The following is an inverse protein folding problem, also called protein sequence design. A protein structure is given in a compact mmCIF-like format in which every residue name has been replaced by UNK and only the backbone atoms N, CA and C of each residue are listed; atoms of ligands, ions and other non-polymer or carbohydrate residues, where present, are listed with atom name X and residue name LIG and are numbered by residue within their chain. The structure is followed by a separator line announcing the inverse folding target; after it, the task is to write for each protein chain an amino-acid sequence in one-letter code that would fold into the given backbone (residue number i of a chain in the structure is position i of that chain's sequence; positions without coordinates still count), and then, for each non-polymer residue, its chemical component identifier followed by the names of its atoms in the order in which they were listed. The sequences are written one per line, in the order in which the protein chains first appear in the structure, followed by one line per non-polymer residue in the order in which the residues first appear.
data_IF_960396191344
#
_entry.id   IF_960396191344
#
_cell.length_a   1.000
_cell.length_b   1.000
_cell.length_c   1.000
_cell.angle_alpha   90.00
_cell.angle_beta   90.00
_cell.angle_gamma   90.00
#
_symmetry.space_group_name_H-M   'P 1'
#
loop_
_entity.id
_entity.type
_entity.pdbx_description
1 polymer ?
#
# COMPACT_ATOMS: atom_id res chain seq x y z
N UNK A 1 44.39 4.92 -10.58
CA UNK A 1 43.67 6.18 -9.50
C UNK A 1 44.45 6.61 -8.24
N UNK A 2 44.72 7.49 -7.96
CA UNK A 2 44.77 7.63 -6.54
C UNK A 2 43.28 8.14 -5.77
N UNK A 3 42.72 7.65 -4.79
CA UNK A 3 41.47 7.93 -3.93
C UNK A 3 41.97 8.64 -2.97
N UNK A 4 41.29 9.82 -2.48
CA UNK A 4 41.45 10.20 -1.11
C UNK A 4 39.92 10.36 -0.67
N UNK A 5 39.47 9.66 0.47
CA UNK A 5 38.12 9.70 0.98
C UNK A 5 38.62 11.14 2.25
N UNK A 6 37.31 11.80 2.31
CA UNK A 6 37.31 12.72 3.23
C UNK A 6 35.96 12.01 4.03
N UNK A 7 35.35 11.80 5.23
CA UNK A 7 34.68 11.92 5.79
C UNK A 7 34.48 12.24 6.98
N UNK A 8 33.16 12.74 7.40
CA UNK A 8 32.86 13.44 8.66
C UNK A 8 31.47 12.59 8.94
N UNK A 9 30.88 12.65 10.20
CA UNK A 9 29.85 12.76 10.63
C UNK A 9 29.16 13.91 11.11
N UNK A 10 27.46 13.76 11.03
CA UNK A 10 26.57 14.86 11.70
C UNK A 10 26.69 15.01 13.19
N UNK A 11 26.52 16.04 13.22
CA UNK A 11 26.38 15.87 15.09
C UNK A 11 25.12 16.06 15.37
N UNK A 12 24.80 15.69 16.91
CA UNK A 12 23.28 15.19 17.47
C UNK A 12 22.38 16.71 17.19
N UNK A 13 21.25 16.23 16.68
CA UNK A 13 19.95 17.30 16.43
C UNK A 13 20.16 17.77 14.52
N UNK A 14 21.21 17.58 14.08
CA UNK A 14 21.37 17.94 12.20
C UNK A 14 20.32 16.54 12.04
N UNK A 15 19.90 16.62 10.42
CA UNK A 15 19.77 15.90 9.81
C UNK A 15 20.74 15.61 8.61
N UNK A 16 21.34 14.12 8.83
CA UNK A 16 22.29 14.08 7.85
C UNK A 16 21.77 14.13 6.33
N UNK A 17 20.75 14.29 6.02
CA UNK A 17 20.12 14.26 4.31
C UNK A 17 20.28 16.14 4.36
N UNK A 18 19.88 16.83 5.56
CA UNK A 18 19.89 18.08 4.79
C UNK A 18 21.63 18.76 4.84
N UNK A 19 22.06 18.30 5.88
CA UNK A 19 23.43 18.84 5.53
C UNK A 19 24.70 18.30 4.39
N UNK A 20 23.83 17.11 4.08
CA UNK A 20 24.53 16.64 2.48
C UNK A 20 23.88 17.55 1.41
N UNK A 21 23.05 17.68 1.69
CA UNK A 21 22.29 18.62 0.08
C UNK A 21 23.13 20.42 0.29
N UNK A 22 23.02 20.65 1.43
CA UNK A 22 23.94 21.52 1.43
C UNK A 22 25.36 21.60 1.26
N UNK A 23 26.13 20.52 1.47
CA UNK A 23 27.67 19.86 0.90
C UNK A 23 27.64 20.03 -0.14
N UNK A 24 26.51 18.87 -0.88
CA UNK A 24 26.70 18.90 -2.71
C UNK A 24 26.25 20.46 -2.94
N UNK A 25 25.45 21.45 -2.84
CA UNK A 25 25.36 22.91 -3.34
C UNK A 25 26.31 23.34 -2.99
N UNK A 26 27.33 23.45 -2.08
CA UNK A 26 28.47 24.59 -1.91
C UNK A 26 29.07 23.62 -2.76
N UNK A 27 29.50 22.23 -3.20
CA UNK A 27 30.35 21.69 -3.82
C UNK A 27 30.46 21.83 -5.53
N UNK A 28 28.94 22.13 -5.61
CA UNK A 28 28.57 22.19 -7.29
C UNK A 28 29.07 23.53 -7.44
N UNK A 29 29.18 24.52 -6.61
CA UNK A 29 29.90 26.18 -6.68
C UNK A 29 31.08 26.33 -7.05
N UNK A 30 31.94 25.07 -6.08
CA UNK A 30 33.05 25.16 -6.32
C UNK A 30 33.97 24.53 -7.56
N UNK A 31 35.05 25.53 -8.25
CA UNK A 31 35.60 25.41 -9.34
C UNK A 31 36.71 24.07 -9.17
N UNK A 32 36.42 23.26 -9.23
CA UNK A 32 37.33 22.33 -9.36
C UNK A 32 38.46 21.73 -10.40
N UNK A 33 39.50 21.92 -9.88
CA UNK A 33 41.26 21.89 -10.63
C UNK A 33 41.19 20.76 -11.45
N UNK A 34 41.63 20.49 -13.21
CA UNK A 34 41.67 20.23 -13.85
C UNK A 34 42.49 18.74 -13.57
N UNK A 35 41.61 17.20 -14.09
CA UNK A 35 42.00 15.95 -13.35
C UNK A 35 41.42 15.56 -12.51
N UNK A 36 40.91 16.18 -11.72
CA UNK A 36 39.97 16.03 -10.11
C UNK A 36 39.00 15.87 -10.58
N UNK A 37 38.30 14.61 -10.05
CA UNK A 37 36.38 14.44 -9.87
C UNK A 37 36.19 14.19 -8.13
N UNK A 38 35.09 14.44 -8.13
CA UNK A 38 34.71 14.21 -6.32
C UNK A 38 33.31 13.22 -6.92
N UNK A 39 32.96 12.17 -6.03
CA UNK A 39 31.98 11.58 -5.65
C UNK A 39 31.31 11.63 -4.11
N UNK A 40 30.05 11.43 -4.43
CA UNK A 40 29.46 11.35 -2.62
C UNK A 40 29.36 9.92 -2.56
N UNK A 41 30.03 9.03 -1.75
CA UNK A 41 29.94 7.63 -1.06
C UNK A 41 29.61 7.61 -0.10
N UNK A 42 29.13 6.44 0.06
CA UNK A 42 28.52 6.34 2.42
C UNK A 42 26.79 5.77 2.06
N UNK A 43 26.59 6.22 3.57
CA UNK A 43 25.00 6.03 3.54
C UNK A 43 23.90 6.46 2.69
N UNK A 44 24.39 7.61 2.11
CA UNK A 44 23.44 8.41 1.30
C UNK A 44 23.38 7.79 0.08
N UNK A 45 24.57 7.14 -1.06
CA UNK A 45 24.19 6.96 -2.14
C UNK A 45 24.04 5.67 -1.94
N UNK A 46 24.24 4.29 -0.69
CA UNK A 46 23.32 3.09 -0.48
C UNK A 46 21.75 3.43 -0.39
N UNK A 47 21.38 4.23 0.48
CA UNK A 47 19.71 5.12 0.61
C UNK A 47 19.34 4.79 -0.98
N UNK A 48 19.86 6.24 -1.60
CA UNK A 48 19.46 6.46 -3.34
C UNK A 48 19.38 4.97 -4.03
N UNK A 49 20.36 4.16 -4.30
CA UNK A 49 20.45 3.13 -4.77
C UNK A 49 19.25 1.76 -4.19
N UNK A 50 19.08 2.03 -2.94
CA UNK A 50 17.51 0.90 -2.35
C UNK A 50 16.35 1.86 -2.63
N UNK A 51 16.18 3.58 -2.89
CA UNK A 51 15.14 3.82 -3.32
C UNK A 51 14.52 3.57 -4.65
N UNK A 52 15.70 3.92 -5.32
CA UNK A 52 15.79 4.08 -6.93
C UNK A 52 14.94 2.32 -6.55
N UNK A 53 15.94 1.27 -6.25
CA UNK A 53 15.28 -0.31 -6.44
C UNK A 53 14.00 -0.34 -6.11
N UNK A 54 13.63 -0.06 -4.33
CA UNK A 54 12.18 -0.08 -3.73
C UNK A 54 11.09 0.60 -4.96
N UNK A 55 11.47 1.89 -5.59
CA UNK A 55 10.63 2.29 -6.31
C UNK A 55 10.42 1.84 -7.41
N UNK A 56 11.20 1.05 -8.09
CA UNK A 56 10.84 0.86 -9.30
C UNK A 56 10.32 -1.16 -8.95
N UNK A 57 10.21 -1.72 -7.89
CA UNK A 57 9.72 -2.57 -7.71
C UNK A 57 8.77 -2.66 -7.35
N UNK A 58 8.12 -1.41 -6.92
CA UNK A 58 6.69 -1.29 -6.19
C UNK A 58 5.60 -0.70 -7.69
N UNK A 59 6.36 -0.43 -8.55
CA UNK A 59 6.15 0.41 -9.97
C UNK A 59 5.47 -1.08 -10.47
N UNK A 60 6.54 -2.23 -10.93
CA UNK A 60 6.17 -3.18 -10.96
C UNK A 60 5.16 -4.37 -10.74
N UNK A 61 5.21 -3.90 -9.25
CA UNK A 61 4.09 -4.86 -8.29
C UNK A 61 2.94 -4.13 -8.54
N UNK A 62 2.72 -3.12 -8.52
CA UNK A 62 1.37 -2.31 -9.05
C UNK A 62 1.39 -2.90 -10.44
N UNK A 63 1.88 -2.73 -11.45
CA UNK A 63 1.54 -3.14 -12.49
C UNK A 63 1.33 -4.41 -12.83
N UNK A 64 2.33 -5.34 -12.07
CA UNK A 64 1.39 -6.68 -12.53
C UNK A 64 0.19 -7.28 -11.49
N UNK A 65 -0.02 -5.95 -10.58
CA UNK A 65 -1.44 -6.28 -9.56
C UNK A 65 -2.98 -5.99 -10.58
N UNK A 66 -2.21 -4.60 -11.42
CA UNK A 66 -3.16 -4.08 -12.65
C UNK A 66 -3.70 -5.30 -13.51
N UNK A 67 -2.90 -5.66 -14.62
CA UNK A 67 -3.11 -6.94 -15.20
C UNK A 67 -3.80 -8.05 -15.06
N UNK A 68 -3.58 -8.27 -13.52
CA UNK A 68 -4.40 -9.72 -12.49
C UNK A 68 -5.73 -9.13 -12.72
N UNK A 69 -5.96 -7.89 -12.06
CA UNK A 69 -7.02 -7.75 -11.46
C UNK A 69 -8.11 -7.19 -13.00
N UNK A 70 -7.24 -6.65 -13.82
CA UNK A 70 -8.00 -6.18 -15.06
C UNK A 70 -8.51 -7.89 -15.63
N UNK A 71 -7.81 -8.78 -15.78
CA UNK A 71 -8.28 -10.46 -16.51
C UNK A 71 -8.93 -10.89 -15.45
N UNK A 72 -8.70 -10.55 -14.26
CA UNK A 72 -10.09 -11.42 -13.33
C UNK A 72 -11.44 -10.38 -13.42
N UNK A 73 -11.21 -9.52 -13.65
CA UNK A 73 -12.80 -8.66 -13.38
C UNK A 73 -13.28 -8.14 -14.62
N UNK A 74 -12.69 -8.46 -16.04
CA UNK A 74 -13.30 -7.59 -16.84
C UNK A 74 -13.55 -6.28 -16.98
N UNK A 75 -12.34 -5.33 -16.51
CA UNK A 75 -13.16 -3.90 -15.75
C UNK A 75 -12.22 -3.52 -15.88
N UNK A 76 -11.62 -2.18 -16.35
CA UNK A 76 -10.87 -1.24 -16.21
C UNK A 76 -11.10 -0.16 -14.59
N UNK A 77 -12.23 -0.39 -14.23
CA UNK A 77 -12.57 0.35 -12.61
C UNK A 77 -12.38 -0.03 -11.34
N UNK A 78 -12.43 -1.67 -11.31
CA UNK A 78 -12.65 -2.21 -10.48
C UNK A 78 -10.89 -2.32 -9.70
N UNK A 79 -10.00 -2.54 -10.77
CA UNK A 79 -8.28 -2.40 -10.62
C UNK A 79 -7.78 -0.94 -10.32
N UNK A 80 -8.79 0.23 -10.63
CA UNK A 80 -8.29 1.52 -10.24
C UNK A 80 -9.10 2.00 -8.72
N UNK A 81 -10.03 1.53 -8.44
CA UNK A 81 -10.75 1.84 -7.23
C UNK A 81 -9.39 0.92 -6.08
N UNK A 82 -9.03 -0.40 -6.64
CA UNK A 82 -8.32 -1.32 -5.84
C UNK A 82 -6.93 -0.76 -5.43
N UNK A 83 -6.05 -0.09 -6.52
CA UNK A 83 -4.87 0.57 -6.54
C UNK A 83 -5.08 1.46 -5.63
N UNK A 84 -6.20 2.65 -5.99
CA UNK A 84 -6.02 3.70 -5.09
C UNK A 84 -6.80 3.58 -3.64
N UNK A 85 -6.98 2.13 -2.94
CA UNK A 85 -7.33 1.54 -1.80
C UNK A 85 -5.78 1.30 -1.39
N UNK A 86 -4.44 0.78 -2.29
CA UNK A 86 -3.22 0.60 -1.46
C UNK A 86 -2.69 2.37 -1.29
N UNK A 87 -2.74 2.91 -2.72
CA UNK A 87 -2.55 4.29 -2.37
C UNK A 87 -2.35 5.10 -1.18
N UNK A 88 -3.96 4.85 -1.04
CA UNK A 88 -4.55 5.41 0.52
C UNK A 88 -3.98 4.64 1.96
N UNK A 89 -3.65 3.33 2.01
CA UNK A 89 -2.95 2.53 3.14
C UNK A 89 -1.80 2.94 3.27
N UNK A 90 -1.09 3.37 2.47
CA UNK A 90 0.51 4.39 2.65
C UNK A 90 0.05 5.07 3.58
N UNK A 91 -1.17 6.01 3.78
CA UNK A 91 -1.06 6.99 4.76
C UNK A 91 -1.55 6.32 5.97
N UNK A 92 -2.19 5.51 6.58
CA UNK A 92 -2.21 4.85 7.92
C UNK A 92 -0.90 3.98 8.06
N UNK A 93 0.26 4.24 7.18
CA UNK A 93 1.55 3.90 7.01
C UNK A 93 2.18 5.17 8.28
N UNK A 94 2.15 5.94 7.70
CA UNK A 94 2.75 7.44 7.92
C UNK A 94 2.00 8.01 9.37
N UNK A 95 0.40 7.92 8.97
CA UNK A 95 -0.07 7.93 10.52
C UNK A 95 1.02 7.76 11.31
N UNK A 96 0.81 5.56 11.56
CA UNK A 96 1.28 5.17 12.48
C UNK A 96 2.59 5.53 12.99
N UNK A 97 3.38 5.53 12.14
CA UNK A 97 4.73 6.23 12.37
C UNK A 97 4.59 7.75 13.35
N UNK A 98 3.64 8.72 12.93
CA UNK A 98 3.77 9.64 14.07
C UNK A 98 3.12 9.57 15.69
N UNK A 99 2.40 8.81 14.87
CA UNK A 99 1.41 8.67 16.33
C UNK A 99 2.44 7.73 17.70
N UNK A 100 3.06 6.78 17.25
CA UNK A 100 4.43 6.12 17.57
C UNK A 100 5.84 6.91 17.81
N UNK A 101 5.78 7.94 17.14
CA UNK A 101 6.94 8.57 17.10
C UNK A 101 8.35 7.98 17.04
N UNK A 102 7.99 6.85 16.37
CA UNK A 102 9.11 5.75 15.56
C UNK A 102 9.83 6.33 14.47
N UNK A 103 11.35 5.88 14.54
CA UNK A 103 11.89 6.30 13.12
C UNK A 103 11.22 5.80 12.37
N UNK A 104 11.53 6.69 10.93
CA UNK A 104 11.37 5.69 9.63
C UNK A 104 12.88 5.19 9.03
N UNK A 105 12.73 3.96 9.11
CA UNK A 105 13.95 3.14 8.41
C UNK A 105 13.31 2.90 6.81
N UNK A 106 14.20 3.51 5.87
CA UNK A 106 14.05 3.62 4.04
C UNK A 106 14.01 2.00 3.60
N UNK A 107 14.35 1.27 4.23
CA UNK A 107 14.76 -0.41 3.34
C UNK A 107 13.53 -0.98 4.22
N UNK A 108 13.42 -0.92 5.23
CA UNK A 108 12.47 -2.08 5.99
C UNK A 108 10.95 -1.21 6.12
N UNK A 109 10.88 -0.07 5.58
CA UNK A 109 9.51 0.63 5.58
C UNK A 109 8.89 0.34 4.07
N UNK A 110 9.81 0.46 3.13
CA UNK A 110 9.59 0.64 1.85
C UNK A 110 9.05 -0.98 1.45
N UNK A 111 9.90 -2.18 2.22
CA UNK A 111 9.78 -3.48 1.91
C UNK A 111 7.99 -3.68 2.82
N UNK A 112 7.73 -3.06 3.73
CA UNK A 112 6.46 -3.31 4.64
C UNK A 112 5.52 -2.76 3.66
N UNK A 113 5.73 -1.48 2.81
CA UNK A 113 4.74 -0.97 2.03
C UNK A 113 4.57 -1.54 0.84
N UNK A 114 5.51 -2.63 -0.04
CA UNK A 114 5.20 -3.57 -0.90
C UNK A 114 4.64 -4.52 -0.14
N UNK A 115 4.69 -5.06 0.81
CA UNK A 115 4.03 -6.49 1.07
C UNK A 115 2.82 -5.97 1.37
N UNK A 116 2.11 -5.08 2.24
CA UNK A 116 1.25 -4.30 2.39
C UNK A 116 0.05 -4.20 1.39
N UNK A 117 0.80 -4.12 0.06
CA UNK A 117 -0.16 -3.41 -1.30
C UNK A 117 -0.66 -5.13 -1.28
N UNK A 118 0.45 -6.17 -1.42
CA UNK A 118 -0.44 -7.46 -1.73
C UNK A 118 -1.69 -8.09 -0.37
N UNK A 119 -1.53 -7.37 0.73
CA UNK A 119 -2.68 -7.65 1.69
C UNK A 119 -4.07 -6.85 1.51
N UNK A 120 -3.31 -5.83 1.67
CA UNK A 120 -4.58 -4.59 1.21
C UNK A 120 -5.11 -5.36 -0.48
N UNK A 121 -5.00 -5.55 -1.35
CA UNK A 121 -4.99 -5.83 -2.73
C UNK A 121 -6.01 -7.33 -2.59
N UNK A 122 -5.88 -8.31 -1.60
CA UNK A 122 -6.47 -9.15 -1.43
C UNK A 122 -7.83 -8.85 -0.38
N UNK A 123 -7.96 -8.02 0.19
CA UNK A 123 -9.23 -7.94 0.75
C UNK A 123 -10.20 -7.02 -0.01
N UNK A 124 -9.52 -5.82 -0.85
CA UNK A 124 -10.48 -5.27 -1.77
C UNK A 124 -10.68 -6.29 -3.02
N UNK A 125 -10.33 -6.89 -3.25
CA UNK A 125 -10.76 -7.96 -4.53
C UNK A 125 -11.60 -8.85 -3.85
N UNK A 126 -11.67 -9.72 -3.21
CA UNK A 126 -12.53 -10.32 -1.95
C UNK A 126 -14.21 -9.93 -1.98
N UNK A 127 -14.19 -8.24 -1.79
CA UNK A 127 -14.96 -7.15 -1.39
C UNK A 127 -15.60 -6.70 -2.47
N UNK A 128 -14.97 -6.54 -3.80
CA UNK A 128 -15.40 -6.03 -5.03
C UNK A 128 -16.36 -7.04 -5.69
N UNK A 129 -15.83 -8.27 -5.44
CA UNK A 129 -16.06 -9.56 -6.28
C UNK A 129 -17.25 -10.12 -5.75
N UNK A 130 -17.68 -9.92 -4.29
CA UNK A 130 -18.42 -10.26 -3.81
C UNK A 130 -19.90 -9.14 -4.21
N UNK A 131 -19.68 -7.93 -4.56
CA UNK A 131 -20.21 -6.92 -4.54
C UNK A 131 -20.89 -7.25 -6.39
N UNK A 132 -20.19 -7.55 -7.22
CA UNK A 132 -20.30 -7.90 -8.54
C UNK A 132 -21.17 -8.74 -8.58
N UNK A 133 -21.03 -9.95 -7.67
CA UNK A 133 -21.61 -11.31 -7.45
C UNK A 133 -23.30 -10.91 -7.04
N UNK A 134 -23.39 -9.88 -5.88
CA UNK A 134 -24.75 -9.97 -6.04
C UNK A 134 -25.07 -8.91 -6.89
N UNK A 135 -24.29 -7.94 -8.05
CA UNK A 135 -25.25 -7.55 -9.05
C UNK A 135 -25.70 -8.51 -9.95
N UNK A 136 -24.73 -9.75 -10.13
CA UNK A 136 -24.84 -10.19 -11.16
C UNK A 136 -26.39 -11.35 -10.74
N UNK A 137 -26.28 -11.54 -9.76
CA UNK A 137 -28.02 -12.40 -9.42
C UNK A 137 -29.29 -11.24 -9.50
N UNK A 138 -29.12 -10.15 -9.66
CA UNK A 138 -30.22 -9.37 -9.63
C UNK A 138 -30.36 -8.90 -10.95
N UNK A 139 -29.44 -8.88 -11.56
CA UNK A 139 -29.60 -8.87 -13.25
C UNK A 139 -30.44 -9.94 -14.05
N UNK A 140 -29.84 -11.13 -13.23
CA UNK A 140 -30.29 -12.85 -13.51
C UNK A 140 -32.12 -12.77 -13.27
N UNK A 141 -32.44 -12.25 -11.95
CA UNK A 141 -33.55 -12.12 -11.33
C UNK A 141 -33.95 -10.85 -12.35
N UNK A 142 -34.22 -9.96 -12.76
CA UNK A 142 -34.91 -9.15 -13.61
C UNK A 142 -34.66 -9.32 -14.77
N UNK A 143 -33.29 -10.05 -15.57
CA UNK A 143 -33.50 -10.01 -17.36
C UNK A 143 -33.25 -9.12 -17.64
N UNK A 144 -31.83 -8.48 -16.96
CA UNK A 144 -31.29 -7.41 -17.59
C UNK A 144 -29.75 -7.81 -17.97
N UNK A 145 -29.29 -7.36 -19.20
CA UNK A 145 -28.08 -7.35 -19.87
C UNK A 145 -26.93 -6.65 -19.36
N UNK A 146 -27.45 -5.26 -18.59
CA UNK A 146 -26.40 -4.81 -17.67
C UNK A 146 -26.51 -4.19 -16.92
N UNK A 147 -25.69 -4.08 -15.43
CA UNK A 147 -25.53 -3.49 -14.34
C UNK A 147 -26.28 -2.43 -14.62
N UNK A 148 -26.23 -1.17 -15.61
CA UNK A 148 -26.75 0.16 -15.73
C UNK A 148 -28.40 -0.18 -15.84
N UNK A 149 -28.72 -1.03 -16.46
CA UNK A 149 -30.47 -0.96 -16.63
C UNK A 149 -30.96 -1.68 -15.39
N UNK A 150 -30.29 -1.82 -14.28
CA UNK A 150 -31.10 -2.02 -12.79
C UNK A 150 -30.99 -0.67 -12.41
N UNK A 151 -32.62 -0.45 -11.27
CA UNK A 151 -32.83 0.54 -10.75
C UNK A 151 -31.44 0.88 -9.92
N UNK A 152 -30.69 2.05 -9.94
CA UNK A 152 -29.86 2.74 -8.66
C UNK A 152 -29.79 2.36 -7.37
N UNK A 153 -31.35 2.36 -6.46
CA UNK A 153 -31.36 1.59 -6.06
C UNK A 153 -31.42 0.23 -5.35
N UNK A 154 -31.36 -0.74 -6.49
CA UNK A 154 -30.94 -1.93 -6.33
C UNK A 154 -29.50 -2.70 -6.27
N UNK A 155 -28.62 -1.32 -7.26
CA UNK A 155 -27.23 -1.50 -6.79
C UNK A 155 -26.61 -0.92 -5.96
N UNK A 156 -27.74 0.12 -5.20
CA UNK A 156 -26.83 0.84 -4.06
C UNK A 156 -27.03 -0.49 -3.22
N UNK A 157 -27.75 -0.97 -3.14
CA UNK A 157 -28.28 -2.17 -1.94
C UNK A 157 -27.67 -3.54 -2.11
N UNK A 158 -27.21 -3.61 -3.24
CA UNK A 158 -26.05 -4.75 -3.54
C UNK A 158 -24.38 -4.29 -2.38
N UNK A 159 -24.39 -2.90 -3.55
CA UNK A 159 -23.29 -2.37 -2.53
C UNK A 159 -22.90 -2.21 -1.02
N UNK A 160 -24.02 -2.17 -0.08
CA UNK A 160 -24.06 -2.01 1.06
C UNK A 160 -24.28 -3.55 1.75
N UNK A 161 -24.77 -4.23 1.01
CA UNK A 161 -25.26 -5.74 1.10
C UNK A 161 -24.03 -6.37 1.03
N UNK A 162 -22.89 -6.11 -0.08
CA UNK A 162 -21.76 -6.54 0.07
C UNK A 162 -20.95 -6.54 1.21
N UNK A 163 -20.19 -5.28 1.53
CA UNK A 163 -19.88 -4.65 2.17
C UNK A 163 -20.13 -4.86 3.54
N UNK A 164 -21.33 -5.17 4.10
CA UNK A 164 -22.16 -5.56 5.60
C UNK A 164 -21.66 -7.28 5.59
N UNK A 165 -21.88 -8.29 4.72
CA UNK A 165 -21.69 -9.40 4.37
C UNK A 165 -20.06 -9.83 4.48
N UNK A 166 -19.01 -8.74 4.09
CA UNK A 166 -17.79 -9.44 3.83
C UNK A 166 -16.83 -8.36 5.29
N UNK A 167 -17.70 -7.49 6.13
CA UNK A 167 -17.29 -6.85 6.87
C UNK A 167 -16.50 -7.89 8.35
N UNK A 168 -17.24 -9.17 8.48
CA UNK A 168 -16.41 -10.28 9.31
C UNK A 168 -15.48 -10.86 8.65
N UNK A 169 -15.31 -11.90 7.69
CA UNK A 169 -14.28 -11.99 7.14
C UNK A 169 -13.14 -11.16 7.02
N UNK A 170 -13.04 -9.69 6.51
CA UNK A 170 -12.27 -8.66 6.26
C UNK A 170 -11.54 -8.57 7.83
N UNK A 171 -12.25 -7.99 8.73
CA UNK A 171 -11.92 -7.63 10.16
C UNK A 171 -11.05 -9.23 10.65
N UNK A 172 -11.40 -10.53 10.45
CA UNK A 172 -10.78 -11.82 10.65
C UNK A 172 -9.52 -11.84 10.16
N UNK A 173 -9.30 -11.60 8.71
CA UNK A 173 -7.93 -11.77 8.47
C UNK A 173 -7.10 -10.45 8.72
N UNK A 174 -7.85 -9.13 8.64
CA UNK A 174 -6.92 -8.06 9.50
C UNK A 174 -6.66 -8.28 10.72
N UNK A 175 -7.45 -8.53 11.55
CA UNK A 175 -6.75 -9.02 13.40
C UNK A 175 -5.72 -9.99 13.48
N UNK A 176 -6.35 -11.14 12.69
CA UNK A 176 -5.33 -11.73 12.78
C UNK A 176 -3.89 -12.61 11.93
N UNK A 177 -3.71 -11.54 10.88
CA UNK A 177 -2.04 -10.99 9.86
C UNK A 177 -1.59 -10.01 11.00
N UNK A 178 -2.51 -8.30 11.99
CA UNK A 178 -2.08 -8.08 12.80
C UNK A 178 -1.08 -8.71 14.57
N UNK A 179 -2.19 -9.53 15.04
CA UNK A 179 -1.62 -10.49 15.80
C UNK A 179 -0.88 -11.81 15.25
N UNK A 180 -0.29 -11.87 14.20
CA UNK A 180 0.58 -13.01 13.45
C UNK A 180 1.88 -12.32 13.65
N UNK A 181 1.74 -10.75 13.60
CA UNK A 181 2.76 -9.79 13.38
C UNK A 181 3.48 -8.95 14.72
N UNK A 182 2.79 -9.18 15.74
CA UNK A 182 3.20 -8.72 17.34
C UNK A 182 3.99 -9.12 17.59
N UNK A 183 4.30 -10.33 17.50
CA UNK A 183 5.62 -10.88 17.82
C UNK A 183 6.90 -10.38 17.54
N UNK A 184 7.21 -10.54 15.83
CA UNK A 184 7.98 -10.29 15.20
C UNK A 184 8.19 -8.94 15.57
N UNK A 185 7.01 -7.73 15.25
CA UNK A 185 7.20 -6.12 15.85
C UNK A 185 8.41 -5.66 17.18
N UNK A 186 7.60 -6.62 18.25
CA UNK A 186 8.08 -6.10 19.22
C UNK A 186 9.63 -7.29 19.86
N UNK A 187 9.74 -7.43 18.88
CA UNK A 187 10.98 -8.45 18.97
C UNK A 187 10.65 -9.68 20.06
N UNK A 188 9.72 -10.58 20.01
CA UNK A 188 9.43 -11.59 21.11
C UNK A 188 10.49 -12.86 20.91
N UNK A 189 10.86 -13.36 21.54
CA UNK A 189 12.06 -14.29 20.95
C UNK A 189 11.79 -15.08 21.84
N UNK A 190 12.12 -16.76 21.43
CA UNK A 190 12.19 -17.99 22.73
C UNK A 190 13.21 -18.77 22.62
N UNK A 191 13.99 -19.39 23.45
CA UNK A 191 14.80 -20.02 22.66
C UNK A 191 14.60 -21.64 22.83
N UNK A 192 14.16 -22.09 21.94
CA UNK A 192 13.57 -23.67 21.65
C UNK A 192 14.98 -24.48 22.22
N UNK A 193 15.90 -24.64 22.29
CA UNK A 193 16.75 -25.13 22.51
C UNK A 193 17.38 -25.48 23.80
N UNK A 194 16.97 -24.30 24.67
CA UNK A 194 16.89 -24.45 26.07
C UNK A 194 15.41 -24.79 26.60
N UNK A 195 14.15 -24.58 25.74
CA UNK A 195 13.06 -24.97 25.88
C UNK A 195 13.50 -26.95 25.93
N UNK A 196 13.39 -27.08 25.13
CA UNK A 196 13.55 -28.65 25.04
C UNK A 196 14.69 -29.59 25.71
N UNK A 197 15.85 -29.20 26.57
CA UNK A 197 16.86 -29.23 27.09
C UNK A 197 16.75 -29.01 27.98
N UNK A 198 16.17 -28.02 28.66
CA UNK A 198 16.44 -27.51 30.24
C UNK A 198 14.19 -27.27 31.00
N UNK A 199 13.85 -27.45 29.77
CA UNK A 199 12.04 -26.98 30.37
C UNK A 199 11.95 -25.49 30.68
N UNK A 200 13.22 -24.69 29.99
CA UNK A 200 13.53 -23.03 30.63
C UNK A 200 13.37 -22.31 29.11
N UNK A 201 12.14 -21.62 28.79
CA UNK A 201 12.27 -21.84 27.63
C UNK A 201 12.70 -19.97 27.48
N UNK A 202 13.40 -19.63 28.29
CA UNK A 202 14.60 -18.60 28.10
C UNK A 202 13.91 -17.01 27.03
N UNK A 203 12.68 -16.51 27.88
CA UNK A 203 12.03 -15.72 26.93
C UNK A 203 12.88 -14.33 26.96
N UNK A 204 12.74 -13.54 25.73
CA UNK A 204 13.39 -12.23 25.48
C UNK A 204 12.46 -11.43 24.41
N UNK A 205 13.00 -10.19 24.69
CA UNK A 205 12.59 -8.97 23.64
C UNK A 205 13.75 -8.72 22.84
N UNK A 206 13.52 -7.81 22.18
CA UNK A 206 14.60 -7.48 21.11
C UNK A 206 15.35 -8.37 20.81
N UNK A 207 16.49 -7.52 20.33
CA UNK A 207 17.66 -8.41 19.34
C UNK A 207 17.92 -8.26 18.10
N UNK A 208 18.82 -8.72 17.39
CA UNK A 208 19.29 -7.95 15.96
C UNK A 208 18.25 -8.77 14.86
N UNK A 209 17.03 -9.13 14.50
CA UNK A 209 16.23 -9.72 13.98
C UNK A 209 14.85 -8.68 14.08
N UNK A 210 15.01 -7.87 15.68
CA UNK A 210 13.77 -7.56 15.82
C UNK A 210 13.73 -5.49 15.56
N UNK A 211 15.53 -5.85 15.98
CA UNK A 211 15.69 -4.78 15.00
C UNK A 211 15.51 -4.06 13.43
N UNK A 212 16.12 -5.58 12.87
CA UNK A 212 15.94 -5.65 11.55
C UNK A 212 14.62 -5.82 10.66
N UNK A 213 13.81 -6.73 11.42
CA UNK A 213 12.14 -6.74 10.95
C UNK A 213 11.26 -6.26 11.66
N UNK A 214 11.68 -5.35 12.55
CA UNK A 214 10.44 -4.68 13.26
C UNK A 214 9.90 -3.65 12.98
N UNK A 215 10.39 -2.94 12.05
CA UNK A 215 10.25 -1.70 11.22
C UNK A 215 9.38 -2.29 10.34
N UNK A 216 9.43 -3.33 9.70
CA UNK A 216 8.79 -3.59 8.54
C UNK A 216 7.10 -4.22 9.33
N UNK A 217 7.93 -5.00 10.12
CA UNK A 217 5.72 -5.36 11.17
C UNK A 217 5.13 -4.78 11.31
N UNK A 218 5.89 -3.72 11.94
CA UNK A 218 5.19 -2.08 12.26
C UNK A 218 4.32 -1.59 10.89
N UNK A 219 5.11 -1.11 9.85
CA UNK A 219 4.73 -0.41 8.71
C UNK A 219 3.35 -1.57 8.72
N UNK A 220 3.44 -2.53 7.85
CA UNK A 220 2.68 -3.60 8.03
C UNK A 220 1.05 -3.26 8.97
N UNK A 221 1.45 -3.63 9.61
CA UNK A 221 0.29 -3.30 11.38
C UNK A 221 -0.14 -2.10 11.34
N UNK A 222 0.25 -0.73 11.39
CA UNK A 222 -0.04 0.74 10.71
C UNK A 222 -0.91 0.67 9.55
N UNK A 223 -0.31 0.25 8.33
CA UNK A 223 -1.27 0.05 7.03
C UNK A 223 -2.44 -0.34 6.85
N UNK A 224 -2.53 -1.57 7.45
CA UNK A 224 -3.07 -2.88 7.93
C UNK A 224 -4.75 -2.42 8.60
N UNK A 225 -4.22 -2.04 9.88
CA UNK A 225 -4.93 -1.36 10.68
C UNK A 225 -5.81 -0.26 9.98
N UNK A 226 -5.35 0.89 9.30
CA UNK A 226 -6.04 2.10 8.60
C UNK A 226 -6.60 1.18 7.45
N UNK A 227 -6.05 0.81 6.48
CA UNK A 227 -6.23 0.23 5.21
C UNK A 227 -7.52 -0.48 5.18
N UNK A 228 -8.03 -1.50 6.39
CA UNK A 228 -8.95 -1.89 6.60
C UNK A 228 -10.38 -1.22 7.06
N UNK A 229 -10.41 -0.66 7.67
CA UNK A 229 -11.46 0.59 7.95
C UNK A 229 -11.83 1.50 6.57
N UNK A 230 -10.46 1.65 5.83
CA UNK A 230 -10.51 2.33 4.54
C UNK A 230 -11.10 1.65 3.56
N UNK A 231 -10.71 0.41 3.27
CA UNK A 231 -11.56 -0.44 2.08
C UNK A 231 -12.80 -1.21 2.04
N UNK A 232 -13.21 -1.56 3.79
CA UNK A 232 -14.85 -1.49 4.45
C UNK A 232 -15.82 0.11 3.74
N UNK A 233 -14.67 1.02 3.94
CA UNK A 233 -16.03 2.55 3.51
C UNK A 233 -15.95 2.76 2.16
N UNK A 234 -14.18 2.82 1.73
CA UNK A 234 -14.01 3.93 0.56
C UNK A 234 -14.35 2.84 -0.27
N UNK A 235 -14.07 1.62 -0.42
CA UNK A 235 -14.29 1.04 -1.97
C UNK A 235 -15.64 0.96 -2.70
N UNK A 236 -16.54 0.61 -1.30
CA UNK A 236 -17.82 0.64 -1.52
C UNK A 236 -18.83 1.85 -2.02
N UNK A 237 -18.11 2.85 -1.49
CA UNK A 237 -18.66 4.18 -1.93
C UNK A 237 -17.57 4.54 -3.48
N UNK A 238 -16.60 4.20 -3.49
CA UNK A 238 -16.00 4.33 -4.39
C UNK A 238 -16.65 3.47 -6.06
N UNK A 239 -16.82 2.39 -5.27
CA UNK A 239 -17.92 1.54 -6.29
C UNK A 239 -19.10 2.09 -6.85
N UNK A 240 -19.87 2.62 -5.41
CA UNK A 240 -21.13 3.25 -6.27
C UNK A 240 -21.11 4.85 -7.03
N UNK A 241 -20.00 5.62 -6.79
CA UNK A 241 -19.69 6.54 -7.23
C UNK A 241 -19.79 5.96 -9.01
N UNK A 242 -18.40 5.27 -9.30
CA UNK A 242 -17.66 5.07 -10.60
C UNK A 242 -19.11 4.06 -11.33
N UNK A 243 -20.57 3.65 -10.55
CA UNK A 243 -21.92 3.02 -11.42
C UNK A 243 -22.32 4.85 -11.23
N UNK A 244 -22.55 5.33 -10.76
CA UNK A 244 -23.40 6.57 -11.01
C UNK A 244 -22.77 7.23 -12.18
N UNK A 245 -21.07 7.70 -12.29
CA UNK A 245 -20.47 8.11 -13.16
C UNK A 245 -20.63 7.62 -14.57
N UNK A 246 -20.75 5.84 -14.19
CA UNK A 246 -21.04 5.40 -15.96
C UNK A 246 -22.64 5.68 -16.38
N UNK A 247 -23.66 5.68 -15.45
CA UNK A 247 -25.12 5.99 -15.64
C UNK A 247 -25.11 7.64 -16.11
N UNK A 248 -24.56 8.63 -15.37
CA UNK A 248 -24.28 9.68 -15.86
C UNK A 248 -23.80 9.76 -17.28
N UNK A 249 -22.52 9.51 -18.19
CA UNK A 249 -21.79 9.61 -19.24
C UNK A 249 -22.98 8.75 -19.94
N UNK A 250 -23.50 7.48 -19.80
CA UNK A 250 -24.63 6.95 -20.51
C UNK A 250 -26.03 8.04 -21.12
N UNK A 251 -26.31 8.32 -19.82
CA UNK A 251 -27.43 9.70 -20.39
C UNK A 251 -27.27 10.46 -21.01
N UNK A 252 -26.31 11.22 -21.44
CA UNK A 252 -25.44 12.54 -21.95
C UNK A 252 -25.37 11.92 -22.82
N UNK A 253 -24.63 10.46 -23.43
CA UNK A 253 -24.67 10.02 -25.10
C UNK A 253 -26.52 9.64 -25.74
N UNK A 254 -26.68 9.11 -24.74
CA UNK A 254 -28.65 8.79 -25.08
C UNK A 254 -29.46 10.22 -25.65
N UNK A 255 -29.25 11.09 -24.60
CA UNK A 255 -29.56 12.92 -24.99
C UNK A 255 -29.15 12.99 -26.48
N UNK A 256 -27.41 12.96 -26.67
CA UNK A 256 -27.51 13.96 -27.88
C UNK A 256 -27.87 12.85 -29.29
N UNK A 257 -28.02 11.86 -29.39
CA UNK A 257 -28.86 10.98 -30.12
C UNK A 257 -30.14 10.73 -30.30
N UNK A 258 -31.18 11.70 -29.35
CA UNK A 258 -32.03 11.90 -29.34
C UNK A 258 -32.25 13.38 -30.30
N UNK A 259 -31.38 14.25 -30.32
CA UNK A 259 -30.82 15.94 -31.02
C UNK A 259 -30.63 15.68 -32.17
N UNK A 260 -30.80 14.35 -33.05
CA UNK A 260 -30.33 14.54 -33.99
C UNK A 260 -31.32 14.02 -34.91
N UNK A 261 -32.69 15.01 -34.86
CA UNK A 261 -33.79 14.74 -36.11
C UNK A 261 -33.33 14.74 -37.13
N UNK A 262 -33.71 13.38 -38.13
CA UNK A 262 -33.34 12.86 -39.23
C UNK A 262 -32.50 14.30 -40.44
N UNK A 263 -31.47 14.16 -40.94
CA UNK A 263 -31.32 14.60 -42.70
C UNK A 263 -31.27 13.31 -43.29
#
# INVERSE_FOLDING_TARGET
DRVITVYSNVLQNYNANEVVEEVKAAMADYDMPEGISYEFTGEQEEQAEYMAFLSGAFTVALFTIFIIIVAQFNSLISPFIIILSVLFSTIGVFLGYVFTGMDIEIVMTGVGIISLAGIVVNNAIVLIDYIDLQIKDWMERDQVDSALDLPPEDVKEAVIKGGATRLRPVLLTAITTVLGLIPLAVGFNINFFTLLSDLNPQIFFGGDNAAFWGTMAWTVIYGLIFATFLTLIVVPAMYWLAYKLRLAFRNLFSSNQALKPGM
#
